data_IF_815339856826
#
_entry.id   IF_815339856826
#
_cell.length_a   1.000
_cell.length_b   1.000
_cell.length_c   1.000
_cell.angle_alpha   90.00
_cell.angle_beta   90.00
_cell.angle_gamma   90.00
#
_symmetry.space_group_name_H-M   'P 1'
#
loop_
_entity.id
_entity.type
_entity.pdbx_description
1 polymer ?
#
# COMPACT_ATOMS: atom_id res chain seq x y z
N UNK A 1 -71.88 34.88 -21.09
CA UNK A 1 -70.85 33.96 -21.51
C UNK A 1 -71.27 33.11 -22.47
N UNK A 2 -71.12 33.36 -23.73
CA UNK A 2 -71.43 32.80 -25.30
C UNK A 2 -70.60 31.45 -25.14
N UNK A 3 -70.79 30.35 -26.20
CA UNK A 3 -69.82 29.17 -26.55
C UNK A 3 -68.75 29.25 -26.63
N UNK A 4 -68.04 30.14 -26.92
CA UNK A 4 -66.96 30.50 -27.43
C UNK A 4 -66.11 30.80 -25.53
N UNK A 5 -66.64 30.94 -25.11
CA UNK A 5 -66.35 31.67 -23.29
C UNK A 5 -65.52 30.32 -22.79
N UNK A 6 -66.85 29.42 -22.95
CA UNK A 6 -66.67 28.07 -21.98
C UNK A 6 -65.31 27.32 -22.60
N UNK A 7 -65.31 27.15 -24.28
CA UNK A 7 -64.19 26.57 -24.97
C UNK A 7 -62.86 27.00 -24.26
N UNK A 8 -62.89 28.34 -24.45
CA UNK A 8 -61.01 28.65 -23.84
C UNK A 8 -61.11 28.78 -22.47
N UNK A 9 -62.22 29.39 -21.74
CA UNK A 9 -62.31 28.56 -20.27
C UNK A 9 -61.84 27.11 -19.59
N UNK A 10 -62.27 25.75 -20.67
CA UNK A 10 -61.56 24.65 -20.50
C UNK A 10 -60.13 24.78 -21.29
N UNK A 11 -60.03 25.36 -22.39
CA UNK A 11 -58.43 24.89 -22.48
C UNK A 11 -57.22 25.77 -21.38
N UNK A 12 -58.15 26.81 -20.65
CA UNK A 12 -57.18 27.79 -19.55
C UNK A 12 -57.12 26.78 -18.44
N UNK A 13 -58.20 26.11 -18.17
CA UNK A 13 -57.97 25.07 -16.71
C UNK A 13 -57.29 23.99 -17.26
N UNK A 14 -56.83 23.64 -18.55
CA UNK A 14 -56.70 21.96 -18.82
C UNK A 14 -54.90 22.55 -18.59
N UNK A 15 -54.45 23.68 -19.29
CA UNK A 15 -53.18 24.25 -19.42
C UNK A 15 -52.81 24.26 -17.91
N UNK A 16 -53.48 25.08 -17.28
CA UNK A 16 -53.13 25.37 -16.09
C UNK A 16 -53.14 24.13 -14.47
N UNK A 17 -53.74 22.98 -15.07
CA UNK A 17 -53.73 21.66 -14.71
C UNK A 17 -52.40 21.16 -14.74
N UNK A 18 -51.83 20.81 -16.64
CA UNK A 18 -51.21 20.78 -16.88
C UNK A 18 -49.38 21.26 -16.05
N UNK A 19 -49.80 22.78 -16.12
CA UNK A 19 -48.87 23.47 -15.61
C UNK A 19 -48.51 23.46 -14.52
N UNK A 20 -49.31 22.97 -13.43
CA UNK A 20 -49.61 22.59 -12.04
C UNK A 20 -48.71 21.10 -11.80
N UNK A 21 -49.34 20.22 -12.79
CA UNK A 21 -48.81 19.35 -12.48
C UNK A 21 -47.29 18.57 -12.67
N UNK A 22 -47.13 19.51 -14.01
CA UNK A 22 -45.60 19.08 -15.02
C UNK A 22 -44.60 19.48 -13.62
N UNK A 23 -44.49 20.29 -12.95
CA UNK A 23 -43.91 20.18 -12.20
C UNK A 23 -42.97 19.27 -10.90
N UNK A 24 -44.52 18.67 -10.28
CA UNK A 24 -44.53 17.79 -9.59
C UNK A 24 -44.28 16.51 -10.09
N UNK A 25 -44.39 16.15 -11.27
CA UNK A 25 -43.99 15.14 -11.76
C UNK A 25 -42.73 15.42 -12.56
N UNK A 26 -42.15 16.66 -12.87
CA UNK A 26 -40.94 16.91 -13.30
C UNK A 26 -40.09 16.35 -12.12
N UNK A 27 -40.45 17.14 -10.97
CA UNK A 27 -39.73 16.49 -9.56
C UNK A 27 -39.57 15.32 -9.08
N UNK A 28 -40.70 14.45 -9.81
CA UNK A 28 -40.94 13.19 -9.54
C UNK A 28 -39.67 12.46 -10.12
N UNK A 29 -40.02 12.93 -11.92
CA UNK A 29 -38.74 12.15 -12.46
C UNK A 29 -37.61 12.68 -12.84
N UNK A 30 -37.28 13.78 -11.91
CA UNK A 30 -35.63 14.48 -11.96
C UNK A 30 -35.32 13.60 -10.41
N UNK A 31 -35.94 13.25 -9.66
CA UNK A 31 -35.25 12.31 -8.95
C UNK A 31 -35.64 10.80 -8.97
N UNK A 32 -35.59 10.51 -10.27
CA UNK A 32 -35.39 9.08 -10.70
C UNK A 32 -34.28 8.76 -10.98
N UNK A 33 -33.26 8.43 -10.41
CA UNK A 33 -32.38 8.10 -10.42
C UNK A 33 -30.78 7.76 -10.02
N UNK A 34 -30.60 9.25 -9.10
CA UNK A 34 -29.22 9.09 -8.11
C UNK A 34 -29.63 9.45 -6.46
N UNK A 35 -29.48 8.95 -5.27
CA UNK A 35 -29.58 8.99 -4.17
C UNK A 35 -28.75 10.30 -4.43
N UNK A 36 -29.38 10.92 -2.91
CA UNK A 36 -28.09 11.66 -2.52
C UNK A 36 -26.93 11.41 -1.73
N UNK A 37 -25.54 11.69 -2.40
CA UNK A 37 -24.46 11.20 -1.97
C UNK A 37 -24.22 11.50 -0.53
N UNK A 38 -25.34 11.75 0.47
CA UNK A 38 -24.80 11.95 1.88
C UNK A 38 -25.56 10.73 2.22
N UNK A 39 -26.91 10.34 1.86
CA UNK A 39 -27.43 9.51 2.38
C UNK A 39 -26.04 8.14 2.00
N UNK A 40 -26.01 7.87 0.74
CA UNK A 40 -24.74 7.03 0.70
C UNK A 40 -23.40 6.84 1.69
N UNK A 41 -23.26 8.16 1.71
CA UNK A 41 -21.99 8.36 2.87
C UNK A 41 -22.42 7.49 3.95
N UNK A 42 -23.33 8.15 5.04
CA UNK A 42 -24.10 7.68 6.11
C UNK A 42 -24.01 6.34 6.33
N UNK A 43 -24.79 5.55 5.09
CA UNK A 43 -24.57 4.16 4.95
C UNK A 43 -23.60 3.69 5.11
N UNK A 44 -22.53 4.01 4.27
CA UNK A 44 -20.85 3.39 4.45
C UNK A 44 -20.72 3.59 5.59
N UNK A 45 -20.63 4.55 6.44
CA UNK A 45 -20.06 5.68 7.73
C UNK A 45 -20.87 4.68 8.91
N UNK A 46 -22.32 4.36 8.78
CA UNK A 46 -22.54 3.33 9.89
C UNK A 46 -22.43 2.21 10.09
N UNK A 47 -22.25 1.17 8.99
CA UNK A 47 -21.38 -0.09 8.41
C UNK A 47 -20.27 -0.43 9.02
N UNK A 48 -19.36 1.15 8.43
CA UNK A 48 -18.05 0.72 8.52
C UNK A 48 -17.79 1.15 10.66
N UNK A 49 -18.17 1.73 11.02
CA UNK A 49 -18.49 2.04 12.48
C UNK A 49 -19.13 0.18 13.24
N UNK A 50 -19.42 0.38 13.08
CA UNK A 50 -20.45 -1.29 13.56
C UNK A 50 -19.60 -2.55 13.08
N UNK A 51 -18.73 -2.27 11.72
CA UNK A 51 -17.59 -3.38 11.71
C UNK A 51 -16.41 -3.20 12.34
N UNK A 52 -15.89 -1.97 12.39
CA UNK A 52 -14.50 -2.11 13.21
C UNK A 52 -14.43 -1.08 14.50
N UNK A 53 -16.38 -0.41 15.26
CA UNK A 53 -15.69 0.20 16.38
C UNK A 53 -15.02 1.33 16.26
N UNK A 54 -14.41 1.79 15.01
CA UNK A 54 -13.95 3.38 14.94
C UNK A 54 -14.69 4.36 13.86
N UNK A 55 -14.91 5.66 14.35
CA UNK A 55 -15.10 6.13 12.54
C UNK A 55 -13.94 6.47 11.17
N UNK A 56 -14.70 6.40 10.01
CA UNK A 56 -14.16 6.65 9.32
C UNK A 56 -14.10 7.99 7.79
N UNK A 57 -13.44 8.54 7.85
CA UNK A 57 -13.68 9.59 6.06
C UNK A 57 -14.13 8.50 5.30
N UNK A 58 -15.26 8.72 5.12
CA UNK A 58 -16.04 8.28 3.54
C UNK A 58 -15.61 9.74 2.73
N UNK A 59 -14.63 9.70 1.28
CA UNK A 59 -15.02 10.17 0.24
C UNK A 59 -14.59 9.98 -0.98
N UNK A 60 -14.69 10.81 -1.67
CA UNK A 60 -14.57 10.26 -3.07
C UNK A 60 -15.57 9.63 -3.81
N UNK A 61 -16.94 9.85 -3.52
CA UNK A 61 -17.88 9.01 -4.11
C UNK A 61 -17.99 9.04 -5.48
N UNK A 62 -18.05 8.21 -5.80
CA UNK A 62 -18.56 8.00 -6.89
C UNK A 62 -19.05 6.90 -7.94
N UNK A 63 -20.05 7.32 -8.79
CA UNK A 63 -20.95 5.71 -9.53
C UNK A 63 -19.43 5.15 -10.48
N UNK A 64 -19.80 3.44 -10.43
CA UNK A 64 -19.00 2.56 -11.13
C UNK A 64 -20.01 1.39 -11.71
N UNK A 65 -19.76 0.83 -12.71
CA UNK A 65 -20.50 0.24 -13.59
C UNK A 65 -19.79 -1.30 -13.00
N UNK A 66 -20.33 -2.56 -12.54
CA UNK A 66 -19.18 -3.96 -12.72
C UNK A 66 -19.57 -4.63 -13.70
N UNK A 67 -19.55 -5.92 -13.15
CA UNK A 67 -20.07 -6.90 -14.17
C UNK A 67 -21.83 -7.10 -14.53
N UNK A 68 -22.28 -7.19 -15.64
CA UNK A 68 -23.65 -7.23 -16.49
C UNK A 68 -24.34 -6.27 -15.95
N UNK A 69 -23.89 -5.04 -16.22
CA UNK A 69 -24.12 -3.43 -16.17
C UNK A 69 -24.80 -2.64 -14.73
N UNK A 70 -24.41 -3.80 -13.76
CA UNK A 70 -25.00 -2.93 -12.28
C UNK A 70 -23.80 -2.38 -11.68
N UNK A 71 -24.46 -0.87 -11.71
CA UNK A 71 -24.20 -0.45 -10.50
C UNK A 71 -24.09 0.01 -9.42
N UNK A 72 -22.95 0.70 -9.08
CA UNK A 72 -22.69 0.86 -7.50
C UNK A 72 -22.39 1.82 -6.80
N UNK A 73 -22.07 2.82 -5.84
CA UNK A 73 -21.02 3.87 -5.92
C UNK A 73 -19.89 2.78 -4.95
N UNK A 74 -19.25 3.85 -4.87
CA UNK A 74 -17.83 3.22 -4.76
C UNK A 74 -16.97 4.52 -3.48
N UNK A 75 -16.32 4.45 -2.50
CA UNK A 75 -15.92 5.59 -2.33
C UNK A 75 -14.88 5.14 -1.75
N UNK A 76 -13.24 5.99 -1.28
CA UNK A 76 -12.21 5.73 -0.53
C UNK A 76 -12.90 5.68 0.56
N UNK A 77 -12.05 5.20 1.49
CA UNK A 77 -12.12 4.81 2.88
C UNK A 77 -10.81 4.87 3.43
N UNK A 78 -10.72 5.78 5.12
CA UNK A 78 -9.60 5.34 6.40
C UNK A 78 -10.23 6.26 7.34
N UNK A 79 -9.73 5.36 8.49
CA UNK A 79 -10.54 5.83 9.37
C UNK A 79 -10.11 7.20 9.88
N UNK A 80 -10.99 8.47 10.70
CA UNK A 80 -10.21 9.21 11.12
C UNK A 80 -9.28 9.84 11.99
N UNK A 81 -8.98 8.30 12.89
CA UNK A 81 -7.75 8.72 13.48
C UNK A 81 -6.59 8.73 13.41
N UNK A 82 -6.21 8.91 11.42
CA UNK A 82 -5.36 9.02 11.04
C UNK A 82 -5.03 10.29 10.39
N UNK A 83 -6.40 11.13 10.30
CA UNK A 83 -6.52 12.75 9.66
C UNK A 83 -5.51 13.30 10.75
N UNK A 84 -5.11 14.50 10.21
CA UNK A 84 -3.68 15.41 10.73
C UNK A 84 -2.44 14.41 11.04
N UNK A 85 -2.22 13.52 11.13
CA UNK A 85 -1.21 12.32 11.37
C UNK A 85 -0.58 11.88 10.03
N UNK A 86 0.87 11.53 10.22
CA UNK A 86 1.93 11.16 8.98
C UNK A 86 1.40 10.70 7.79
N UNK A 87 0.21 9.43 8.35
CA UNK A 87 -0.49 8.73 7.55
C UNK A 87 -1.64 9.13 6.74
N UNK A 88 -2.22 10.06 6.80
CA UNK A 88 -3.07 11.34 5.94
C UNK A 88 -2.84 11.22 4.61
N UNK A 89 -2.88 11.17 3.91
CA UNK A 89 -2.91 10.57 2.44
C UNK A 89 -1.82 9.79 1.77
N UNK A 90 -1.32 8.71 2.58
CA UNK A 90 -0.82 7.85 2.49
C UNK A 90 -1.95 6.56 2.12
N UNK A 91 -1.86 6.03 0.51
CA UNK A 91 -2.55 5.36 0.20
C UNK A 91 -2.56 4.13 0.97
N UNK A 92 -1.42 3.58 1.61
CA UNK A 92 -1.23 2.27 2.05
C UNK A 92 -2.54 1.84 3.19
N UNK A 93 -2.91 2.92 3.83
CA UNK A 93 -4.00 3.16 5.13
C UNK A 93 -5.01 3.04 4.57
N UNK A 94 -5.83 3.17 2.68
CA UNK A 94 -6.59 3.44 2.38
C UNK A 94 -7.02 2.07 1.55
N UNK A 95 -8.59 2.32 1.83
CA UNK A 95 -9.70 1.47 0.56
C UNK A 95 -10.63 1.76 0.12
N UNK A 96 -11.07 0.68 0.16
CA UNK A 96 -12.59 1.16 -0.42
C UNK A 96 -13.59 0.89 0.10
N UNK A 97 -14.73 1.23 -0.15
CA UNK A 97 -16.09 1.17 0.21
C UNK A 97 -17.26 1.05 -0.83
N UNK A 98 -18.21 -0.14 -0.62
CA UNK A 98 -19.07 -0.14 -1.90
C UNK A 98 -20.73 -0.42 -1.92
N UNK A 99 -21.28 0.48 -2.09
CA UNK A 99 -23.28 0.43 -1.78
C UNK A 99 -23.66 -0.08 -3.66
N UNK A 100 -23.85 -1.61 -3.12
CA UNK A 100 -24.82 -1.93 -4.79
C UNK A 100 -26.20 -0.85 -5.07
N UNK A 101 -26.24 -0.77 -6.33
CA UNK A 101 -27.37 0.06 -6.06
C UNK A 101 -28.85 -0.96 -7.47
N UNK A 102 -30.07 -1.39 -6.22
CA UNK A 102 -30.46 -2.20 -6.43
C UNK A 102 -31.50 -1.56 -7.40
N UNK A 103 -32.49 -2.70 -8.00
CA UNK A 103 -33.58 -2.48 -8.36
C UNK A 103 -34.27 -1.26 -8.38
N UNK A 104 -35.50 -0.58 -9.06
CA UNK A 104 -36.07 1.20 -8.59
C UNK A 104 -35.06 1.89 -7.85
N UNK A 105 -33.81 1.75 -7.77
CA UNK A 105 -32.76 2.91 -7.39
C UNK A 105 -32.75 2.79 -5.82
N UNK A 106 -32.84 1.61 -5.37
CA UNK A 106 -32.53 1.24 -3.86
C UNK A 106 -30.91 0.78 -3.27
N UNK A 107 -30.60 1.56 -2.77
CA UNK A 107 -29.51 1.35 -2.00
C UNK A 107 -29.24 -0.12 -1.16
N UNK A 108 -28.49 -1.28 -1.86
CA UNK A 108 -27.84 -2.20 -1.10
C UNK A 108 -27.70 -2.57 -0.37
N UNK A 109 -26.45 -3.46 0.05
CA UNK A 109 -25.57 -3.81 0.98
C UNK A 109 -24.51 -3.21 0.88
N UNK A 110 -23.63 -2.91 2.22
CA UNK A 110 -22.46 -2.20 1.73
C UNK A 110 -21.48 -3.19 2.26
N UNK A 111 -20.24 -2.92 1.36
CA UNK A 111 -19.26 -4.36 1.11
C UNK A 111 -17.75 -3.03 1.30
N UNK A 112 -16.79 -3.40 1.93
CA UNK A 112 -15.76 -2.52 1.91
C UNK A 112 -14.20 -3.96 1.81
N UNK A 113 -13.26 -3.24 1.41
CA UNK A 113 -11.75 -3.82 1.44
C UNK A 113 -10.65 -3.07 2.58
N UNK A 114 -11.33 -2.56 3.59
CA UNK A 114 -10.73 -2.28 4.74
C UNK A 114 -10.11 -3.49 5.74
N UNK A 115 -10.64 -4.56 5.34
CA UNK A 115 -10.23 -5.88 6.45
C UNK A 115 -8.63 -5.97 6.14
N UNK A 116 -8.20 -5.70 4.81
CA UNK A 116 -6.95 -5.93 3.94
C UNK A 116 -6.02 -5.11 4.81
N UNK A 117 -6.27 -3.89 4.77
CA UNK A 117 -5.41 -2.98 5.53
C UNK A 117 -5.26 -3.15 6.83
N UNK A 118 -6.48 -3.20 7.28
CA UNK A 118 -6.06 -4.30 9.45
C UNK A 118 -5.24 -4.79 9.80
N UNK A 119 -5.36 -5.92 8.72
CA UNK A 119 -4.41 -7.26 8.38
C UNK A 119 -2.95 -6.96 8.11
N UNK A 120 -2.80 -5.86 7.58
CA UNK A 120 -0.97 -5.39 7.29
C UNK A 120 -0.83 -4.15 8.10
N UNK A 121 -1.62 -3.71 8.98
CA UNK A 121 -1.27 -3.25 9.81
C UNK A 121 -0.88 -4.07 11.41
N UNK A 122 -1.69 -5.26 11.79
CA UNK A 122 -1.98 -6.05 12.87
C UNK A 122 -0.50 -6.62 12.49
N UNK A 123 -0.17 -7.13 11.30
CA UNK A 123 1.15 -8.16 11.10
C UNK A 123 2.57 -7.22 11.28
N UNK A 124 1.97 -5.89 10.40
CA UNK A 124 3.19 -4.73 10.71
C UNK A 124 3.41 -4.56 12.57
N UNK A 125 2.62 -4.65 12.78
CA UNK A 125 2.85 -4.11 15.21
C UNK A 125 3.35 -5.74 15.26
N UNK A 126 2.82 -6.86 14.57
CA UNK A 126 3.37 -8.01 15.27
C UNK A 126 5.14 -8.26 15.43
N UNK A 127 5.36 -7.39 13.78
CA UNK A 127 6.60 -8.07 13.60
C UNK A 127 7.85 -6.89 13.85
N UNK A 128 7.01 -5.32 14.53
CA UNK A 128 8.15 -4.93 14.38
C UNK A 128 8.94 -4.55 15.28
N UNK A 129 8.35 -5.13 16.83
CA UNK A 129 10.11 -5.31 18.06
C UNK A 129 10.67 -6.02 17.40
N UNK A 130 10.30 -7.01 16.84
CA UNK A 130 11.67 -8.48 16.32
C UNK A 130 12.31 -7.51 15.58
N UNK A 131 11.71 -6.98 14.47
CA UNK A 131 12.73 -5.94 13.72
C UNK A 131 13.46 -5.44 14.10
N UNK A 132 13.24 -3.80 15.32
CA UNK A 132 13.46 -3.35 15.60
C UNK A 132 14.73 -3.92 15.90
N UNK A 133 14.77 -4.86 17.21
CA UNK A 133 15.58 -5.57 17.77
C UNK A 133 16.69 -6.21 16.65
N UNK A 134 16.21 -6.36 15.68
CA UNK A 134 17.95 -7.27 15.28
C UNK A 134 18.36 -6.24 14.14
N UNK A 135 17.32 -5.06 13.71
CA UNK A 135 18.31 -3.78 12.42
C UNK A 135 17.97 -2.25 12.82
N UNK A 136 17.73 -2.58 14.50
CA UNK A 136 17.33 -1.19 14.98
C UNK A 136 16.66 -0.73 14.87
N UNK A 137 16.46 0.86 14.98
CA UNK A 137 15.17 2.05 15.14
C UNK A 137 14.97 2.40 13.59
N UNK A 138 16.04 3.23 13.36
CA UNK A 138 15.90 3.10 12.26
C UNK A 138 15.43 2.43 11.07
N UNK A 139 14.33 2.26 10.98
CA UNK A 139 13.74 0.93 10.05
C UNK A 139 12.12 1.57 10.06
N UNK A 140 11.60 0.86 8.23
CA UNK A 140 10.14 1.65 8.03
C UNK A 140 9.79 -0.16 7.04
N UNK A 141 8.84 -0.79 7.72
CA UNK A 141 8.17 -1.84 7.68
C UNK A 141 7.07 -1.66 6.63
N UNK A 142 7.30 -2.73 5.08
CA UNK A 142 5.84 -2.15 4.64
C UNK A 142 5.23 -3.68 3.93
N UNK A 143 4.03 -3.99 4.49
CA UNK A 143 3.56 -5.10 5.26
C UNK A 143 2.57 -5.70 4.03
N UNK A 144 2.16 -6.54 3.65
CA UNK A 144 1.13 -6.95 2.33
C UNK A 144 0.63 -8.38 2.59
N UNK A 145 -0.14 -8.86 3.59
CA UNK A 145 -0.94 -9.97 3.91
C UNK A 145 -2.16 -10.70 2.90
N UNK A 146 -2.14 -11.76 2.66
CA UNK A 146 -3.40 -12.19 2.08
C UNK A 146 -3.30 -13.48 2.82
N UNK A 147 -4.82 -13.59 3.24
CA UNK A 147 -5.19 -15.00 3.37
C UNK A 147 -5.62 -16.04 2.40
N UNK A 148 -5.04 -16.84 2.19
CA UNK A 148 -5.40 -17.88 0.78
C UNK A 148 -6.59 -18.87 1.93
N UNK A 149 -7.17 -19.21 0.66
CA UNK A 149 -8.23 -20.42 1.11
C UNK A 149 -8.94 -21.43 0.45
N UNK A 150 -8.63 -22.68 -0.01
CA UNK A 150 -8.66 -23.72 -0.98
C UNK A 150 -9.69 -24.59 -0.36
N UNK A 151 -10.51 -25.10 -1.30
CA UNK A 151 -11.92 -26.15 -1.19
C UNK A 151 -10.93 -27.88 -1.30
N UNK A 152 -10.28 -28.46 -2.23
CA UNK A 152 -9.52 -29.53 -2.99
C UNK A 152 -8.32 -29.35 -2.99
N UNK A 153 -7.54 -28.16 -3.02
CA UNK A 153 -5.99 -27.51 -3.17
C UNK A 153 -5.50 -27.63 -4.98
N UNK A 154 -6.74 -27.31 -5.88
CA UNK A 154 -6.69 -27.30 -6.53
C UNK A 154 -6.62 -25.21 -7.41
N UNK A 155 -7.10 -24.68 -6.75
CA UNK A 155 -7.18 -23.22 -6.88
C UNK A 155 -6.85 -22.56 -4.78
N UNK A 156 -6.47 -21.43 -5.60
CA UNK A 156 -6.38 -20.77 -3.83
C UNK A 156 -6.95 -19.40 -4.05
N UNK A 157 -8.32 -19.02 -3.27
CA UNK A 157 -8.92 -17.82 -3.07
C UNK A 157 -8.98 -17.08 -2.40
N UNK A 158 -8.45 -16.16 -2.57
CA UNK A 158 -8.44 -14.59 -1.68
C UNK A 158 -9.38 -14.70 -0.42
N UNK A 159 -9.31 -15.05 0.55
CA UNK A 159 -10.40 -14.51 1.77
C UNK A 159 -10.03 -13.53 2.60
N UNK A 160 -11.09 -12.88 2.91
CA UNK A 160 -11.33 -11.49 3.43
C UNK A 160 -11.82 -11.64 5.29
N UNK A 161 -10.42 -12.22 5.68
CA UNK A 161 -10.68 -12.54 7.63
C UNK A 161 -10.72 -10.88 7.53
N UNK A 162 -11.64 -11.31 9.07
CA UNK A 162 -11.84 -9.27 9.32
C UNK A 162 -10.55 -9.49 10.56
N UNK A 163 -9.42 -10.25 10.92
CA UNK A 163 -8.48 -9.85 11.51
C UNK A 163 -7.52 -10.84 11.17
N UNK A 164 -5.93 -10.36 11.72
CA UNK A 164 -4.72 -11.41 11.79
C UNK A 164 -5.03 -12.30 12.56
N UNK A 165 -5.95 -12.49 13.51
CA UNK A 165 -5.98 -13.35 14.67
C UNK A 165 -7.15 -14.37 14.37
N UNK A 166 -8.21 -13.92 13.54
CA UNK A 166 -8.94 -15.13 12.54
C UNK A 166 -8.47 -15.65 11.52
N UNK A 167 -7.15 -15.18 10.86
CA UNK A 167 -7.04 -15.76 9.78
C UNK A 167 -5.90 -16.83 10.65
N UNK A 168 -5.13 -16.06 11.78
CA UNK A 168 -4.22 -17.21 12.29
C UNK A 168 -4.72 -18.60 12.89
N UNK A 169 -5.69 -18.57 13.37
CA UNK A 169 -6.76 -19.56 14.03
C UNK A 169 -7.17 -20.19 12.43
N UNK A 170 -7.47 -19.82 11.92
CA UNK A 170 -8.28 -20.70 10.61
C UNK A 170 -7.13 -21.69 10.05
N UNK A 171 -5.98 -20.88 9.59
CA UNK A 171 -4.62 -21.77 9.38
C UNK A 171 -4.05 -22.75 10.45
N UNK A 172 -4.17 -22.60 11.79
CA UNK A 172 -3.74 -23.30 12.58
C UNK A 172 -5.30 -24.27 12.48
N UNK A 173 -6.04 -24.39 12.46
CA UNK A 173 -7.31 -25.09 12.83
C UNK A 173 -7.34 -26.44 11.10
N UNK A 174 -6.71 -25.46 10.12
CA UNK A 174 -7.07 -26.37 8.33
C UNK A 174 -5.84 -25.89 7.89
N UNK A 175 -4.61 -25.82 7.96
CA UNK A 175 -3.59 -25.76 7.13
C UNK A 175 -3.48 -26.30 6.16
N UNK A 176 -3.96 -27.59 6.12
CA UNK A 176 -3.98 -27.86 4.09
C UNK A 176 -5.20 -27.00 3.21
N UNK A 177 -5.72 -26.04 4.01
CA UNK A 177 -6.92 -25.39 3.38
C UNK A 177 -7.30 -23.96 3.18
N UNK A 178 -5.94 -23.36 4.41
CA UNK A 178 -5.49 -21.96 5.02
C UNK A 178 -4.13 -21.62 4.67
N UNK A 179 -3.71 -20.73 3.80
CA UNK A 179 -2.34 -20.42 4.09
C UNK A 179 -2.27 -18.85 4.03
N UNK A 180 -1.50 -18.67 5.35
CA UNK A 180 -0.89 -16.87 4.74
C UNK A 180 0.44 -17.12 3.61
N UNK A 181 -0.18 -16.12 2.54
CA UNK A 181 0.90 -15.27 1.78
C UNK A 181 1.40 -13.87 2.42
N UNK A 182 2.88 -13.77 2.92
CA UNK A 182 3.53 -12.80 3.69
C UNK A 182 4.51 -12.30 2.23
N UNK A 183 4.77 -10.66 2.06
CA UNK A 183 5.41 -10.00 1.50
C UNK A 183 5.60 -9.18 2.36
N UNK A 184 6.96 -8.77 2.91
CA UNK A 184 7.41 -8.37 3.91
C UNK A 184 8.49 -7.46 3.28
N UNK A 185 8.43 -6.28 3.23
CA UNK A 185 9.73 -5.65 2.42
C UNK A 185 10.17 -4.19 3.83
N UNK A 186 11.22 -4.59 4.38
CA UNK A 186 12.04 -3.87 5.39
C UNK A 186 13.07 -3.00 4.81
N UNK A 187 12.86 -1.74 5.07
CA UNK A 187 13.91 -0.72 4.68
C UNK A 187 14.38 -0.15 5.68
N UNK A 188 15.90 -0.35 5.64
CA UNK A 188 16.70 0.45 6.83
C UNK A 188 17.58 1.39 6.33
N UNK A 189 17.42 2.29 6.95
CA UNK A 189 18.07 3.85 6.69
C UNK A 189 19.04 4.09 7.78
N UNK A 190 20.20 3.04 6.66
CA UNK A 190 21.55 2.86 7.38
C UNK A 190 22.51 3.31 6.55
N UNK A 191 23.60 3.15 6.65
CA UNK A 191 25.05 3.05 5.41
C UNK A 191 25.80 2.31 6.30
N UNK A 192 26.19 1.78 5.19
CA UNK A 192 27.09 0.39 5.00
C UNK A 192 28.56 0.61 4.17
N UNK A 193 29.18 0.92 5.55
CA UNK A 193 30.89 1.65 4.84
C UNK A 193 31.85 0.78 4.59
N UNK A 194 31.58 -0.71 5.30
CA UNK A 194 32.81 -1.55 4.95
C UNK A 194 32.33 -2.81 5.04
N UNK A 195 32.85 -3.97 4.59
CA UNK A 195 32.77 -5.47 4.45
C UNK A 195 32.44 -6.20 5.11
N UNK A 196 32.97 -5.49 6.44
CA UNK A 196 32.38 -6.08 7.82
C UNK A 196 31.24 -5.79 8.43
N UNK A 197 30.63 -4.49 8.08
CA UNK A 197 29.20 -4.43 8.45
C UNK A 197 28.39 -5.05 7.70
N UNK A 198 28.72 -4.86 6.28
CA UNK A 198 28.05 -5.71 5.28
C UNK A 198 27.94 -7.53 5.81
N UNK A 199 28.89 -7.53 6.16
CA UNK A 199 28.83 -9.42 6.42
C UNK A 199 28.35 -9.42 8.20
N UNK A 200 28.11 -8.43 8.90
CA UNK A 200 27.17 -8.34 9.91
C UNK A 200 25.54 -8.22 9.64
N UNK A 201 25.65 -6.93 8.21
CA UNK A 201 23.99 -7.17 7.96
C UNK A 201 23.73 -8.32 7.08
N UNK A 202 24.27 -8.61 6.68
CA UNK A 202 23.97 -10.31 5.89
C UNK A 202 23.74 -11.30 7.53
N UNK A 203 24.34 -11.64 8.56
CA UNK A 203 24.03 -12.25 9.70
C UNK A 203 22.56 -11.91 10.34
N UNK A 204 22.26 -10.52 10.19
CA UNK A 204 20.95 -9.93 11.05
C UNK A 204 19.85 -10.64 9.80
N UNK A 205 20.01 -10.41 8.56
CA UNK A 205 19.36 -11.10 7.53
C UNK A 205 18.92 -12.37 7.92
N UNK A 206 19.86 -13.28 8.60
CA UNK A 206 19.57 -14.55 7.91
C UNK A 206 18.67 -14.52 9.79
N UNK A 207 19.56 -14.03 10.45
CA UNK A 207 18.61 -14.25 12.05
C UNK A 207 16.40 -13.75 11.59
N UNK A 208 16.83 -12.98 11.27
CA UNK A 208 15.36 -12.53 11.09
C UNK A 208 14.45 -13.68 10.21
N UNK A 209 15.21 -14.43 9.20
CA UNK A 209 14.93 -15.38 8.03
C UNK A 209 14.17 -16.60 9.47
N UNK A 210 15.37 -16.77 10.11
CA UNK A 210 15.10 -18.10 11.06
C UNK A 210 13.89 -17.84 12.12
N UNK A 211 13.64 -16.35 12.59
CA UNK A 211 12.49 -15.93 13.70
C UNK A 211 11.14 -16.15 12.65
N UNK A 212 11.12 -15.92 11.18
CA UNK A 212 9.96 -15.86 10.88
C UNK A 212 9.69 -17.23 10.34
N UNK A 213 10.50 -18.16 10.20
CA UNK A 213 10.54 -19.66 10.27
C UNK A 213 10.01 -20.01 11.42
N UNK A 214 10.37 -20.33 12.92
CA UNK A 214 9.97 -20.48 14.07
C UNK A 214 8.35 -20.12 14.08
N UNK A 215 8.40 -18.50 13.72
CA UNK A 215 7.21 -17.48 13.54
C UNK A 215 5.80 -18.93 12.75
N UNK A 216 6.28 -19.68 11.98
CA UNK A 216 5.41 -20.45 10.73
C UNK A 216 5.59 -19.64 9.71
N UNK A 217 5.98 -18.34 9.67
CA UNK A 217 5.92 -16.84 8.59
C UNK A 217 6.33 -17.33 7.17
N UNK A 218 7.24 -18.20 7.27
CA UNK A 218 8.37 -18.30 5.98
C UNK A 218 7.78 -19.25 4.93
N UNK A 219 6.28 -20.14 4.79
CA UNK A 219 6.06 -20.97 3.87
C UNK A 219 6.33 -20.71 2.77
N UNK A 220 5.37 -19.03 2.75
CA UNK A 220 4.79 -18.39 1.83
C UNK A 220 5.12 -17.22 1.62
N UNK A 221 6.64 -16.77 1.66
CA UNK A 221 7.27 -15.58 2.12
C UNK A 221 7.89 -15.09 1.05
N UNK A 222 7.99 -13.72 0.69
CA UNK A 222 8.37 -12.47 -0.02
C UNK A 222 9.20 -11.50 0.87
N UNK A 223 10.15 -11.44 1.28
CA UNK A 223 11.18 -10.83 2.13
C UNK A 223 12.30 -10.24 1.28
N UNK A 224 11.92 -8.76 0.99
CA UNK A 224 13.05 -8.07 0.96
C UNK A 224 13.66 -6.95 1.65
N UNK A 225 14.76 -6.83 1.64
CA UNK A 225 15.54 -6.31 2.90
C UNK A 225 16.41 -5.09 2.25
N UNK A 226 16.33 -3.80 2.37
CA UNK A 226 16.71 -2.99 1.80
C UNK A 226 17.39 -1.44 2.59
N UNK A 227 18.58 -1.61 2.39
CA UNK A 227 19.38 -0.34 3.02
C UNK A 227 19.23 0.78 2.51
N UNK A 228 18.83 1.50 2.90
CA UNK A 228 18.64 2.63 1.89
C UNK A 228 19.14 4.02 2.69
N UNK A 229 20.31 4.70 1.93
CA UNK A 229 21.01 5.70 2.60
C UNK A 229 20.00 6.97 3.26
N UNK A 230 20.85 6.82 4.18
CA UNK A 230 20.68 7.88 5.54
C UNK A 230 20.25 9.24 4.97
N UNK A 231 20.93 9.67 3.99
CA UNK A 231 21.15 11.37 3.77
C UNK A 231 19.74 11.50 2.71
N UNK A 232 18.86 10.18 2.57
CA UNK A 232 17.59 10.79 2.11
C UNK A 232 16.25 11.25 3.66
N UNK A 233 16.99 11.21 4.41
CA UNK A 233 16.24 11.89 5.68
C UNK A 233 16.84 13.66 6.05
N UNK A 234 17.59 13.99 4.98
CA UNK A 234 18.38 15.51 4.96
C UNK A 234 17.41 16.30 5.01
N UNK A 235 17.13 17.64 5.59
CA UNK A 235 16.12 18.97 4.89
C UNK A 235 16.64 19.05 3.24
N UNK A 236 17.56 19.05 2.94
CA UNK A 236 17.59 19.51 1.54
C UNK A 236 16.91 17.85 0.35
N UNK A 237 17.17 17.11 0.69
CA UNK A 237 16.61 15.63 -0.26
C UNK A 237 15.29 16.00 -0.88
N UNK A 238 14.89 16.34 -0.56
CA UNK A 238 13.33 17.30 -1.29
C UNK A 238 14.19 17.64 -2.67
N UNK A 239 14.78 18.53 -2.40
CA UNK A 239 15.23 19.66 -3.77
C UNK A 239 15.99 19.14 -4.40
N UNK A 240 17.23 18.32 -4.20
CA UNK A 240 18.10 17.36 -4.87
C UNK A 240 17.38 16.09 -5.87
N UNK A 241 16.54 15.41 -4.42
CA UNK A 241 15.45 14.65 -5.24
C UNK A 241 15.01 15.11 -6.57
N UNK A 242 14.35 16.41 -6.71
CA UNK A 242 13.70 16.64 -7.81
C UNK A 242 15.26 17.33 -9.15
N UNK A 243 16.42 17.58 -8.60
CA UNK A 243 17.22 17.53 -9.03
C UNK A 243 17.44 16.29 -10.20
N UNK A 244 17.92 15.94 -9.32
CA UNK A 244 17.86 14.22 -9.55
C UNK A 244 17.09 13.24 -10.65
N UNK A 245 15.41 13.80 -10.52
CA UNK A 245 14.61 13.60 -11.59
C UNK A 245 14.68 14.46 -12.88
N UNK A 246 15.09 15.63 -12.73
CA UNK A 246 15.15 16.42 -14.18
C UNK A 246 16.15 16.68 -15.01
N UNK A 247 17.51 16.21 -14.47
CA UNK A 247 18.66 16.18 -14.77
C UNK A 247 18.75 15.01 -15.97
N UNK A 248 19.40 15.16 -17.22
CA UNK A 248 20.37 14.20 -18.32
C UNK A 248 20.89 13.27 -17.53
N UNK A 249 20.75 11.82 -17.63
CA UNK A 249 21.70 10.58 -17.25
C UNK A 249 22.41 10.73 -18.16
N UNK A 250 24.01 10.35 -17.08
CA UNK A 250 24.52 9.70 -17.62
C UNK A 250 24.77 8.55 -17.66
N UNK A 251 25.51 7.98 -18.69
CA UNK A 251 26.05 6.57 -19.67
C UNK A 251 26.97 6.35 -18.43
N UNK A 252 26.93 4.53 -17.33
CA UNK A 252 28.06 4.46 -16.48
C UNK A 252 28.42 3.27 -16.15
N UNK A 253 29.30 2.64 -16.84
CA UNK A 253 30.02 1.53 -16.34
C UNK A 253 30.52 0.75 -15.21
N UNK A 254 29.42 0.08 -14.20
CA UNK A 254 29.84 -0.63 -12.99
C UNK A 254 29.42 -2.01 -12.89
N UNK A 255 30.49 -2.61 -12.79
CA UNK A 255 30.51 -4.08 -12.46
C UNK A 255 30.89 -5.09 -13.76
N UNK A 256 30.81 -4.07 -15.49
CA UNK A 256 30.47 -4.46 -16.38
C UNK A 256 29.36 -4.25 -17.03
N UNK A 257 28.37 -3.56 -16.35
CA UNK A 257 26.80 -3.19 -16.43
C UNK A 257 27.02 -1.40 -17.04
N UNK A 258 26.60 -1.39 -17.86
CA UNK A 258 25.75 0.07 -18.42
C UNK A 258 24.37 0.20 -17.04
N UNK A 259 24.68 1.38 -16.81
CA UNK A 259 24.04 1.97 -16.34
C UNK A 259 23.39 3.66 -16.33
N UNK A 260 22.56 4.72 -16.20
CA UNK A 260 22.43 5.66 -16.27
C UNK A 260 22.19 6.31 -14.91
N UNK A 261 22.72 6.93 -14.94
CA UNK A 261 23.20 7.80 -13.00
C UNK A 261 23.09 9.37 -13.21
N UNK A 262 22.62 9.90 -12.40
CA UNK A 262 22.62 11.70 -12.35
C UNK A 262 24.17 12.44 -12.93
N UNK A 263 24.06 13.88 -13.23
CA UNK A 263 25.79 14.02 -13.54
C UNK A 263 26.36 14.18 -12.13
N UNK A 264 27.85 13.77 -12.51
CA UNK A 264 28.44 13.29 -11.42
C UNK A 264 29.14 14.68 -10.62
N UNK A 265 28.79 15.63 -10.93
CA UNK A 265 28.98 16.80 -10.54
C UNK A 265 27.61 17.10 -9.46
N UNK A 266 26.48 16.82 -9.47
CA UNK A 266 25.30 16.88 -8.82
C UNK A 266 25.65 15.51 -7.84
N UNK A 267 26.22 14.39 -8.25
CA UNK A 267 26.30 13.21 -7.18
C UNK A 267 27.45 13.89 -6.40
N UNK A 268 28.35 14.74 -6.27
CA UNK A 268 28.96 14.82 -5.31
C UNK A 268 28.69 16.00 -4.39
N UNK A 269 28.00 17.16 -5.12
CA UNK A 269 27.48 18.60 -4.62
C UNK A 269 26.48 17.78 -3.31
N UNK A 270 25.20 16.73 -3.98
CA UNK A 270 24.07 16.40 -3.00
C UNK A 270 24.88 15.40 -2.44
N UNK A 271 25.70 14.19 -1.89
CA UNK A 271 26.60 13.47 -1.31
C UNK A 271 27.53 14.81 -0.19
N UNK A 272 28.11 15.75 -0.25
CA UNK A 272 28.25 16.67 0.29
C UNK A 272 27.60 16.98 1.53
N UNK A 273 26.63 17.92 0.84
CA UNK A 273 25.62 18.68 1.40
C UNK A 273 24.66 18.32 2.30
N UNK A 274 24.22 16.61 1.65
CA UNK A 274 22.82 16.14 2.73
C UNK A 274 23.60 15.15 4.35
N UNK A 275 24.90 15.28 3.55
CA UNK A 275 25.89 14.82 4.86
C UNK A 275 26.06 15.81 5.91
N UNK A 276 26.44 16.94 5.30
CA UNK A 276 26.42 18.15 6.28
C UNK A 276 25.37 18.38 7.08
N UNK A 277 23.98 17.99 6.64
CA UNK A 277 23.31 18.28 6.87
C UNK A 277 22.53 16.64 7.96
N UNK A 278 23.12 15.62 7.56
CA UNK A 278 23.07 15.03 8.63
C UNK A 278 23.41 14.57 9.78
N UNK A 279 24.83 15.15 9.36
CA UNK A 279 26.04 14.92 11.12
C UNK A 279 25.61 16.04 11.75
N UNK A 280 24.69 16.97 11.53
CA UNK A 280 24.51 17.76 12.89
C UNK A 280 22.71 17.55 13.27
N UNK A 281 22.17 16.25 12.99
CA UNK A 281 21.06 15.85 13.42
C UNK A 281 20.92 15.27 14.36
N UNK A 282 19.95 15.06 15.55
CA UNK A 282 20.04 14.18 16.57
C UNK A 282 19.35 13.09 15.72
N UNK A 283 19.34 11.87 16.96
CA UNK A 283 19.00 10.35 16.49
C UNK A 283 17.23 10.93 16.39
N UNK A 284 16.67 11.52 17.47
CA UNK A 284 15.31 12.02 17.09
C UNK A 284 14.83 12.75 15.97
N UNK A 285 15.38 13.93 15.86
CA UNK A 285 15.30 14.26 14.19
C UNK A 285 15.53 13.15 13.34
N UNK A 286 15.83 12.31 13.22
CA UNK A 286 16.04 11.41 11.96
C UNK A 286 15.06 10.60 12.24
N UNK A 287 14.17 9.90 13.38
CA UNK A 287 13.41 8.92 13.26
C UNK A 287 12.28 9.61 13.26
N UNK A 288 12.15 10.92 13.55
CA UNK A 288 10.44 11.19 13.26
C UNK A 288 10.71 12.27 11.94
N UNK A 289 12.11 12.34 10.88
CA UNK A 289 11.66 12.29 9.99
C UNK A 289 11.42 11.46 8.97
N UNK A 290 11.99 10.18 8.96
CA UNK A 290 12.03 8.66 8.69
C UNK A 290 10.19 8.93 8.90
N UNK A 291 9.78 8.84 9.95
CA UNK A 291 8.25 8.68 10.39
C UNK A 291 7.75 9.35 10.02
N UNK A 292 8.04 10.66 8.81
CA UNK A 292 7.08 10.97 7.83
C UNK A 292 7.27 10.79 6.24
N UNK A 293 7.66 9.71 6.31
CA UNK A 293 7.93 8.90 5.08
C UNK A 293 6.60 8.10 4.55
N UNK A 294 5.83 8.64 3.44
CA UNK A 294 5.08 7.63 3.22
C UNK A 294 5.01 6.21 3.05
N UNK A 295 4.04 5.17 3.46
CA UNK A 295 4.60 3.99 2.80
C UNK A 295 4.05 3.70 1.78
N UNK A 296 3.19 4.01 1.14
CA UNK A 296 2.97 3.57 -0.59
C UNK A 296 4.29 4.41 -1.39
N UNK A 297 5.13 5.58 -0.96
CA UNK A 297 6.11 5.95 -1.52
C UNK A 297 7.62 5.17 -1.39
N UNK A 298 7.67 4.33 -0.34
CA UNK A 298 9.08 3.31 -0.19
C UNK A 298 9.71 2.48 -1.29
N UNK A 299 8.95 2.50 -2.13
CA UNK A 299 9.35 1.88 -3.35
C UNK A 299 9.73 2.81 -4.59
N UNK A 300 9.06 3.92 -4.82
CA UNK A 300 9.96 5.24 -5.11
C UNK A 300 11.17 5.29 -4.66
N UNK A 301 11.35 5.62 -3.61
CA UNK A 301 12.51 5.93 -2.67
C UNK A 301 13.60 5.08 -3.25
N UNK A 302 13.47 3.91 -3.26
CA UNK A 302 14.94 3.12 -3.13
C UNK A 302 15.40 2.52 -4.37
N UNK A 303 14.97 3.48 -5.48
CA UNK A 303 15.57 3.96 -7.05
C UNK A 303 17.09 4.34 -6.95
N UNK A 304 17.21 5.36 -6.47
CA UNK A 304 18.97 5.64 -7.02
C UNK A 304 19.14 5.83 -5.28
N UNK A 305 18.66 5.53 -3.99
CA UNK A 305 19.12 5.10 -2.74
C UNK A 305 19.47 4.62 -2.01
N UNK A 306 19.44 3.25 -2.45
CA UNK A 306 19.59 1.62 -1.94
C UNK A 306 20.92 1.49 -2.45
N UNK A 307 21.55 1.32 -1.46
CA UNK A 307 23.10 1.38 -1.18
C UNK A 307 23.25 -0.78 -1.58
N UNK A 308 22.81 -1.33 -1.18
CA UNK A 308 22.49 -2.63 -1.28
C UNK A 308 21.27 -3.05 -0.90
N UNK A 309 20.99 -4.47 -1.33
CA UNK A 309 20.15 -5.15 -0.14
C UNK A 309 19.39 -6.32 -0.86
N UNK A 310 18.94 -7.04 -0.60
CA UNK A 310 18.47 -8.43 -1.06
C UNK A 310 16.88 -8.66 -1.28
N UNK A 311 17.10 -9.94 -1.53
CA UNK A 311 15.21 -10.59 -2.19
C UNK A 311 15.34 -12.24 -1.55
N UNK A 312 14.33 -12.47 -0.76
CA UNK A 312 14.34 -13.59 -0.50
C UNK A 312 12.81 -14.36 -0.30
N UNK A 313 13.12 -15.65 -0.89
CA UNK A 313 11.91 -15.60 -1.68
C UNK A 313 11.77 -17.58 -1.08
N UNK A 314 10.57 -17.79 -0.09
CA UNK A 314 10.66 -18.88 -0.11
C UNK A 314 10.45 -19.89 -1.21
N UNK A 315 10.28 -21.10 -1.17
CA UNK A 315 9.96 -22.12 -2.62
C UNK A 315 8.04 -21.95 -2.94
N UNK A 316 7.50 -22.02 -1.83
CA UNK A 316 5.82 -22.17 -1.98
C UNK A 316 5.80 -20.82 -2.79
N UNK A 317 6.40 -19.50 -2.01
CA UNK A 317 6.15 -17.98 -2.97
C UNK A 317 6.69 -18.22 -4.29
N UNK A 318 7.86 -18.77 -4.40
CA UNK A 318 8.23 -18.89 -5.96
C UNK A 318 7.49 -20.22 -7.09
N UNK A 319 7.18 -20.88 -6.19
CA UNK A 319 6.12 -21.73 -6.94
C UNK A 319 4.75 -21.16 -7.62
N UNK A 320 4.13 -20.42 -6.33
CA UNK A 320 2.49 -19.59 -6.71
C UNK A 320 2.96 -18.68 -7.77
N UNK A 321 3.99 -17.67 -7.46
CA UNK A 321 3.70 -15.99 -7.96
C UNK A 321 4.84 -15.94 -8.92
N UNK A 322 6.10 -16.86 -9.36
CA UNK A 322 7.31 -16.89 -10.47
C UNK A 322 7.30 -18.27 -11.04
N UNK A 323 6.28 -19.00 -11.05
CA UNK A 323 7.14 -20.30 -11.08
C UNK A 323 7.58 -20.36 -12.88
N UNK A 324 7.50 -19.53 -13.90
CA UNK A 324 7.90 -18.92 -15.01
C UNK A 324 9.86 -18.79 -14.84
N UNK A 325 10.14 -18.69 -13.67
CA UNK A 325 11.30 -17.90 -13.20
C UNK A 325 12.23 -18.70 -12.32
N UNK A 326 11.97 -20.60 -12.05
CA UNK A 326 11.99 -20.98 -11.33
C UNK A 326 13.51 -21.46 -11.98
N UNK A 327 14.55 -21.60 -10.82
CA UNK A 327 16.23 -22.32 -11.30
C UNK A 327 15.90 -23.79 -10.63
N UNK A 328 16.77 -24.41 -10.77
CA UNK A 328 17.39 -25.41 -10.02
C UNK A 328 17.81 -24.80 -8.35
N UNK A 329 19.00 -23.71 -8.83
CA UNK A 329 19.41 -23.50 -7.42
C UNK A 329 18.17 -22.52 -6.44
N UNK A 330 16.74 -21.76 -7.15
CA UNK A 330 15.95 -21.67 -6.15
C UNK A 330 15.26 -22.97 -5.66
N UNK A 331 15.14 -24.25 -5.78
CA UNK A 331 15.24 -24.90 -5.10
C UNK A 331 15.74 -25.91 -3.87
N UNK A 332 16.93 -25.41 -3.80
CA UNK A 332 17.77 -25.76 -3.00
C UNK A 332 18.06 -24.41 -1.78
N UNK A 333 17.88 -23.40 -2.30
CA UNK A 333 17.86 -22.12 -1.45
C UNK A 333 16.79 -22.10 0.06
N UNK A 334 16.65 -22.61 0.73
CA UNK A 334 15.61 -22.60 2.01
C UNK A 334 16.23 -21.98 2.96
N UNK A 335 17.25 -21.32 2.85
CA UNK A 335 17.62 -20.00 3.55
C UNK A 335 17.96 -21.18 5.78
N UNK A 336 18.47 -22.38 5.30
CA UNK A 336 19.25 -22.97 6.64
C UNK A 336 20.26 -22.48 7.01
N UNK A 337 21.27 -21.69 5.83
CA UNK A 337 22.80 -21.62 6.04
C UNK A 337 22.97 -20.31 5.70
N UNK A 338 23.97 -19.77 6.28
CA UNK A 338 23.87 -18.30 5.75
C UNK A 338 24.29 -17.55 4.47
N UNK A 339 24.64 -18.74 3.87
CA UNK A 339 25.76 -18.68 2.34
C UNK A 339 24.55 -18.55 1.35
N UNK A 340 23.04 -18.69 1.98
CA UNK A 340 21.79 -18.21 1.04
C UNK A 340 21.47 -16.86 0.91
N UNK A 341 22.11 -16.35 2.10
CA UNK A 341 21.86 -14.92 1.97
C UNK A 341 22.65 -14.27 1.45
N UNK A 342 22.75 -13.58 0.14
CA UNK A 342 23.44 -12.65 -0.57
C UNK A 342 22.84 -11.16 -0.72
N UNK A 343 24.05 -9.99 -0.31
CA UNK A 343 23.71 -8.68 -0.18
C UNK A 343 24.14 -8.19 -1.71
N UNK A 344 23.16 -8.03 -2.58
CA UNK A 344 23.65 -7.27 -4.16
C UNK A 344 23.61 -6.14 -3.62
N UNK A 345 24.59 -5.12 -4.66
CA UNK A 345 24.87 -3.52 -4.52
C UNK A 345 23.87 -3.03 -5.56
N UNK A 346 23.95 -2.11 -4.72
CA UNK A 346 22.05 -1.09 -6.32
C UNK A 346 23.02 -0.40 -7.00
N UNK A 347 23.32 -1.10 -8.42
CA UNK A 347 23.92 -0.82 -9.41
C UNK A 347 23.59 0.84 -9.65
N UNK A 348 22.76 1.20 -9.16
CA UNK A 348 22.20 2.79 -9.42
C UNK A 348 22.43 3.44 -7.92
N UNK A 349 23.33 3.35 -7.14
CA UNK A 349 23.32 4.30 -5.89
C UNK A 349 24.25 5.32 -6.69
N UNK A 350 23.62 6.49 -6.25
CA UNK A 350 24.09 7.85 -6.86
C UNK A 350 25.24 8.82 -5.51
N UNK A 351 25.24 7.84 -4.64
CA UNK A 351 26.24 8.70 -3.55
C UNK A 351 27.16 8.31 -3.45
N UNK A 352 28.41 8.85 -3.54
CA UNK A 352 29.59 8.96 -3.50
C UNK A 352 30.11 9.09 -1.64
N UNK A 353 31.12 7.90 -1.72
CA UNK A 353 31.65 7.82 -0.07
C UNK A 353 32.73 9.12 0.14
N UNK A 354 32.86 9.61 1.32
CA UNK A 354 33.78 10.75 1.61
C UNK A 354 35.33 9.94 0.78
N UNK A 355 36.04 10.67 -0.34
CA UNK A 355 37.26 9.98 -0.40
C UNK A 355 38.18 10.73 0.76
N UNK A 356 38.62 9.61 1.30
CA UNK A 356 39.91 10.21 2.02
C UNK A 356 40.70 11.17 1.39
#
# INVERSE_FOLDING_TARGET
MTQTDKSKQKQVIIIAVIVLIAPVIIGLLVNLGGHDIEDVRTKMEEYLYEKYGEEFVVDRIGTRSGRNDKKFYQARIYPKSIVGTSKEGDDFYYASASVSIEGYGRLGGVGDSYSFVTRNIDMEKYLLSSVKKIFGERVLLKVDVEHKVTGDGSWWAGYKSTSLEEMRNKIKDSPEKNRIELKLFIYIFDRIETEEEKEERRREIFEFVQYLKEEGLYKYLELGVIFIDERVLAPGYGEYSLAVRFSDKEKVEIGGKKVYLPPLELRKEMSVKLEEEIDKMSEEELLERMGRIKKSRLDDLRGYNTQCGTFIYSWGMLEENYSSSLSRRDKSRNYSKLEHVELDNGLKYMYLSRKE
#
